data_IF_341671090851
#
_entry.id   IF_341671090851
#
_cell.length_a   1.000
_cell.length_b   1.000
_cell.length_c   1.000
_cell.angle_alpha   90.00
_cell.angle_beta   90.00
_cell.angle_gamma   90.00
#
_symmetry.space_group_name_H-M   'P 1'
#
loop_
_entity.id
_entity.type
_entity.pdbx_description
1 polymer ?
#
# COMPACT_ATOMS: atom_id res chain seq x y z
N UNK A 1 -0.47 -5.98 -39.54
CA UNK A 1 -1.45 -6.08 -38.20
C UNK A 1 -2.98 -6.44 -38.79
N UNK A 2 -3.25 -8.09 -38.64
CA UNK A 2 -4.56 -8.00 -39.32
C UNK A 2 -5.60 -7.17 -37.71
N UNK A 3 -6.73 -6.50 -38.76
CA UNK A 3 -7.52 -5.96 -38.41
C UNK A 3 -8.87 -6.26 -38.18
N UNK A 4 -9.87 -5.47 -37.39
CA UNK A 4 -11.25 -6.50 -37.41
C UNK A 4 -11.78 -5.82 -38.86
N UNK A 5 -11.96 -5.31 -39.65
CA UNK A 5 -11.72 -5.25 -41.32
C UNK A 5 -11.50 -6.71 -41.53
N UNK A 6 -10.20 -6.97 -41.80
CA UNK A 6 -9.95 -7.99 -42.32
C UNK A 6 -10.61 -9.44 -41.91
N UNK A 7 -11.15 -9.24 -40.53
CA UNK A 7 -11.70 -10.67 -40.13
C UNK A 7 -13.38 -10.45 -40.98
N UNK A 8 -13.65 -8.77 -41.17
CA UNK A 8 -15.44 -8.52 -41.86
C UNK A 8 -15.08 -9.51 -43.31
N UNK A 9 -13.72 -9.31 -44.03
CA UNK A 9 -13.72 -9.90 -44.73
C UNK A 9 -13.84 -10.93 -45.12
N UNK A 10 -13.08 -11.60 -44.64
CA UNK A 10 -12.87 -13.18 -44.40
C UNK A 10 -13.99 -13.79 -44.01
N UNK A 11 -14.58 -13.60 -43.21
CA UNK A 11 -15.91 -13.73 -42.10
C UNK A 11 -17.24 -13.63 -43.38
N UNK A 12 -17.05 -12.94 -44.21
CA UNK A 12 -18.22 -12.74 -45.25
C UNK A 12 -19.27 -11.54 -44.11
N UNK A 13 -18.71 -10.92 -43.50
CA UNK A 13 -19.67 -10.17 -42.45
C UNK A 13 -19.55 -9.10 -42.38
N UNK A 14 -20.69 -7.71 -41.50
CA UNK A 14 -20.36 -6.73 -41.47
C UNK A 14 -19.43 -6.22 -40.31
N UNK A 15 -18.58 -5.39 -40.32
CA UNK A 15 -17.50 -5.17 -39.23
C UNK A 15 -17.99 -4.82 -37.98
N UNK A 16 -19.52 -3.95 -37.74
CA UNK A 16 -20.33 -4.29 -36.86
C UNK A 16 -20.72 -5.66 -35.86
N UNK A 17 -21.00 -6.80 -36.93
CA UNK A 17 -21.03 -7.74 -36.85
C UNK A 17 -19.65 -8.88 -36.19
N UNK A 18 -18.92 -8.21 -36.76
CA UNK A 18 -17.31 -8.53 -35.99
C UNK A 18 -16.90 -8.31 -34.95
N UNK A 19 -17.46 -6.76 -34.78
CA UNK A 19 -16.93 -6.03 -33.28
C UNK A 19 -17.77 -6.46 -32.05
N UNK A 20 -19.40 -6.74 -32.12
CA UNK A 20 -20.29 -7.07 -31.21
C UNK A 20 -19.77 -8.58 -31.14
N UNK A 21 -19.50 -9.68 -32.03
CA UNK A 21 -19.36 -10.64 -31.69
C UNK A 21 -17.91 -11.27 -30.89
N UNK A 22 -16.89 -9.89 -31.16
CA UNK A 22 -15.73 -10.16 -30.17
C UNK A 22 -15.95 -9.33 -28.80
N UNK A 23 -17.23 -8.96 -28.70
CA UNK A 23 -17.31 -8.44 -27.45
C UNK A 23 -18.67 -9.15 -26.73
N UNK A 24 -19.32 -9.98 -26.92
CA UNK A 24 -20.23 -11.32 -26.39
C UNK A 24 -21.14 -10.47 -26.31
N UNK A 25 -21.47 -9.98 -27.50
CA UNK A 25 -23.24 -8.77 -27.48
C UNK A 25 -23.94 -10.05 -27.42
N UNK A 26 -25.10 -9.91 -27.10
CA UNK A 26 -26.23 -10.81 -26.86
C UNK A 26 -27.23 -10.64 -28.11
N UNK A 27 -26.96 -9.65 -28.93
CA UNK A 27 -27.48 -9.40 -30.29
C UNK A 27 -26.88 -10.37 -31.46
N UNK A 28 -26.03 -10.92 -31.00
CA UNK A 28 -25.54 -12.13 -31.92
C UNK A 28 -25.70 -13.69 -31.76
N UNK A 29 -25.81 -14.23 -32.61
CA UNK A 29 -26.24 -15.74 -32.16
C UNK A 29 -25.11 -16.27 -31.69
N UNK A 30 -25.02 -17.05 -29.98
CA UNK A 30 -23.64 -18.07 -29.79
C UNK A 30 -22.88 -18.31 -31.00
N UNK A 31 -23.71 -19.24 -31.80
CA UNK A 31 -22.87 -20.01 -33.06
C UNK A 31 -21.72 -18.61 -33.73
N UNK A 32 -22.59 -17.44 -34.25
CA UNK A 32 -21.89 -16.94 -35.18
C UNK A 32 -20.92 -16.44 -34.37
N UNK A 33 -20.89 -15.99 -33.06
CA UNK A 33 -19.75 -15.78 -32.46
C UNK A 33 -18.49 -16.57 -32.24
N UNK A 34 -18.95 -17.62 -32.05
CA UNK A 34 -17.65 -18.84 -31.68
C UNK A 34 -17.19 -18.81 -33.16
N UNK A 35 -18.06 -18.77 -34.25
CA UNK A 35 -17.25 -18.59 -35.53
C UNK A 35 -16.23 -17.28 -35.90
N UNK A 36 -16.48 -16.37 -35.21
CA UNK A 36 -15.83 -15.11 -35.68
C UNK A 36 -14.93 -15.15 -34.56
N UNK A 37 -14.76 -15.42 -33.41
CA UNK A 37 -13.63 -15.38 -32.79
C UNK A 37 -12.68 -16.51 -32.93
N UNK A 38 -12.80 -17.86 -33.41
CA UNK A 38 -12.07 -18.66 -34.33
C UNK A 38 -11.10 -18.40 -35.29
N UNK A 39 -12.40 -17.33 -36.30
CA UNK A 39 -11.27 -16.94 -37.24
C UNK A 39 -10.69 -15.51 -37.10
N UNK A 40 -10.84 -15.20 -35.99
CA UNK A 40 -10.09 -13.95 -35.55
C UNK A 40 -8.69 -14.58 -34.83
N UNK A 41 -8.55 -15.68 -34.53
CA UNK A 41 -8.11 -16.53 -33.49
C UNK A 41 -6.68 -16.96 -34.69
N UNK A 42 -7.04 -17.68 -35.27
CA UNK A 42 -6.30 -18.12 -36.72
C UNK A 42 -5.48 -17.42 -37.44
N UNK A 43 -6.54 -16.15 -37.65
CA UNK A 43 -6.05 -14.82 -38.45
C UNK A 43 -4.52 -14.43 -37.53
N UNK A 44 -4.82 -14.39 -36.18
CA UNK A 44 -3.67 -13.71 -35.11
C UNK A 44 -3.98 -12.15 -35.08
N UNK A 45 -5.30 -11.97 -34.74
CA UNK A 45 -5.70 -10.59 -34.23
C UNK A 45 -5.56 -10.74 -33.34
N UNK A 46 -4.76 -9.60 -33.02
CA UNK A 46 -4.73 -9.09 -31.54
C UNK A 46 -5.69 -7.80 -31.19
N UNK A 47 -6.75 -7.76 -30.00
CA UNK A 47 -7.40 -7.19 -29.72
C UNK A 47 -6.63 -5.28 -29.49
N UNK A 48 -7.18 -4.54 -29.92
CA UNK A 48 -7.07 -3.35 -30.00
C UNK A 48 -7.79 -2.67 -29.04
N UNK A 49 -7.27 -3.06 -27.38
CA UNK A 49 -7.24 -2.10 -26.44
C UNK A 49 -7.54 -0.71 -26.37
N UNK A 50 -6.42 0.20 -27.19
CA UNK A 50 -6.54 1.84 -27.42
C UNK A 50 -7.83 1.99 -28.48
N UNK A 51 -8.09 1.66 -29.04
CA UNK A 51 -9.45 1.51 -30.19
C UNK A 51 -10.00 1.32 -29.43
N UNK A 52 -10.71 0.23 -28.47
CA UNK A 52 -11.89 -0.03 -27.75
C UNK A 52 -12.21 1.62 -26.37
N UNK A 53 -10.91 1.45 -25.88
CA UNK A 53 -10.88 2.67 -25.35
C UNK A 53 -11.38 4.16 -25.99
N UNK A 54 -10.66 4.00 -26.93
CA UNK A 54 -11.07 5.31 -27.57
C UNK A 54 -12.40 5.05 -27.85
N UNK A 55 -13.39 4.32 -28.60
CA UNK A 55 -14.61 4.34 -28.82
C UNK A 55 -15.69 3.66 -27.38
N UNK A 56 -14.87 3.26 -26.64
CA UNK A 56 -15.95 3.29 -25.17
C UNK A 56 -15.70 4.66 -23.91
N UNK A 57 -14.76 5.51 -24.55
CA UNK A 57 -14.40 6.65 -23.39
C UNK A 57 -13.80 5.87 -22.27
N UNK A 58 -13.79 4.68 -22.17
CA UNK A 58 -13.35 3.79 -21.03
C UNK A 58 -12.17 3.04 -21.09
N UNK A 59 -11.08 3.20 -20.13
CA UNK A 59 -10.10 2.68 -19.93
C UNK A 59 -10.08 1.41 -19.12
N UNK A 60 -9.15 0.38 -19.63
CA UNK A 60 -9.02 -0.98 -18.23
C UNK A 60 -7.82 -0.72 -17.57
N UNK A 61 -6.91 0.24 -17.62
CA UNK A 61 -5.98 0.93 -16.76
C UNK A 61 -6.21 1.25 -15.97
N UNK A 62 -5.28 0.98 -14.74
CA UNK A 62 -4.79 1.80 -13.49
C UNK A 62 -3.26 2.14 -13.53
N UNK A 63 -3.54 2.93 -12.48
CA UNK A 63 -1.38 3.29 -12.42
C UNK A 63 -1.31 3.05 -10.90
N UNK A 64 -0.41 2.71 -10.60
CA UNK A 64 0.29 2.61 -9.73
C UNK A 64 0.90 3.63 -8.78
N UNK A 65 1.21 4.49 -8.16
CA UNK A 65 2.34 5.23 -7.44
C UNK A 65 2.97 4.77 -6.58
N UNK A 66 3.73 4.54 -6.04
CA UNK A 66 4.66 4.05 -5.13
C UNK A 66 5.61 4.98 -4.44
N UNK A 67 5.48 5.71 -2.82
CA UNK A 67 6.10 6.94 -2.38
C UNK A 67 7.48 5.78 -1.42
N UNK A 68 7.43 4.76 -1.62
CA UNK A 68 8.00 3.94 -0.49
C UNK A 68 9.89 4.32 -1.52
N UNK A 69 10.72 4.64 0.03
CA UNK A 69 11.76 5.01 -0.44
C UNK A 69 12.45 4.28 -1.60
N UNK A 70 13.36 4.79 -1.95
CA UNK A 70 14.50 4.37 -3.39
C UNK A 70 15.00 3.22 -2.89
N UNK A 71 15.56 3.15 -1.62
CA UNK A 71 16.51 2.07 -0.94
C UNK A 71 15.06 0.58 -0.94
N UNK A 72 14.32 0.92 -0.88
CA UNK A 72 13.54 -0.49 -1.13
C UNK A 72 12.64 -0.94 -1.95
N UNK A 73 11.79 0.17 -2.51
CA UNK A 73 11.47 0.17 -3.60
C UNK A 73 9.94 -0.55 -3.89
N UNK A 74 9.98 -1.68 -4.24
CA UNK A 74 9.16 -2.95 -4.94
C UNK A 74 9.45 -4.21 -3.68
N UNK A 75 10.44 -4.24 -2.85
CA UNK A 75 10.94 -5.18 -2.13
C UNK A 75 10.81 -5.00 -0.90
N UNK A 76 9.74 -3.98 -0.57
CA UNK A 76 9.28 -3.82 0.67
C UNK A 76 7.98 -4.65 1.15
N UNK A 77 8.03 -5.89 2.15
CA UNK A 77 7.12 -7.33 2.08
C UNK A 77 5.89 -6.04 2.39
N UNK A 78 5.30 -5.47 3.01
CA UNK A 78 4.46 -5.01 3.27
C UNK A 78 3.63 -4.51 2.32
N UNK A 79 3.93 -3.66 1.14
CA UNK A 79 3.43 -2.85 0.51
C UNK A 79 3.63 -3.79 -0.82
N UNK A 80 4.53 -4.80 -0.91
CA UNK A 80 4.85 -5.99 -1.82
C UNK A 80 3.17 -7.11 -1.88
N UNK A 81 3.00 -6.87 -0.61
CA UNK A 81 1.52 -8.07 -0.62
C UNK A 81 0.50 -7.20 -0.62
N UNK A 82 0.61 -5.79 -0.35
CA UNK A 82 -0.47 -5.07 -0.84
C UNK A 82 -0.82 -4.91 -2.17
N UNK A 83 0.29 -4.90 -3.11
CA UNK A 83 0.50 -4.71 -4.25
C UNK A 83 0.09 -6.15 -5.04
N UNK A 84 0.75 -6.98 -4.70
CA UNK A 84 0.33 -8.90 -5.24
C UNK A 84 -1.27 -8.99 -4.84
N UNK A 85 -2.09 -8.40 -3.89
CA UNK A 85 -3.27 -8.64 -3.59
C UNK A 85 -4.20 -7.60 -4.68
N UNK A 86 -3.84 -6.45 -4.90
CA UNK A 86 -4.24 -5.54 -5.89
C UNK A 86 -4.25 -5.99 -7.25
N UNK A 87 -3.22 -6.30 -7.65
CA UNK A 87 -2.80 -7.26 -9.43
C UNK A 87 -3.49 -7.90 -9.15
N UNK A 88 -3.71 -9.12 -8.30
CA UNK A 88 -4.55 -10.37 -8.56
C UNK A 88 -5.72 -9.99 -9.10
N UNK A 89 -6.82 -9.33 -8.14
CA UNK A 89 -8.18 -8.58 -8.52
C UNK A 89 -7.81 -7.47 -9.72
N UNK A 90 -7.35 -7.07 -9.80
CA UNK A 90 -7.09 -5.80 -11.28
C UNK A 90 -7.24 -7.48 -12.42
N UNK A 91 -6.23 -8.21 -12.27
CA UNK A 91 -6.29 -9.03 -13.46
C UNK A 91 -7.60 -9.89 -13.91
N UNK A 92 -8.54 -10.42 -12.52
CA UNK A 92 -9.79 -11.24 -12.31
C UNK A 92 -10.53 -10.18 -12.83
N UNK A 93 -10.58 -8.99 -12.63
CA UNK A 93 -11.30 -7.43 -13.35
C UNK A 93 -11.32 -7.10 -15.20
N UNK A 94 -9.71 -7.79 -15.59
CA UNK A 94 -9.54 -7.63 -16.89
C UNK A 94 -9.03 -6.32 -17.01
N UNK A 95 -7.98 -5.78 -15.89
CA UNK A 95 -7.72 -4.23 -15.54
C UNK A 95 -6.26 -4.55 -15.97
N UNK A 96 -5.04 -3.87 -16.78
CA UNK A 96 -4.06 -3.30 -16.95
C UNK A 96 -3.83 -2.30 -15.82
N UNK A 97 -2.28 -2.72 -15.17
CA UNK A 97 -1.20 -1.93 -13.99
C UNK A 97 -0.37 -1.18 -14.94
N UNK A 98 0.02 -0.16 -14.43
CA UNK A 98 0.67 0.96 -15.34
C UNK A 98 1.66 1.24 -13.80
N UNK A 99 3.15 1.07 -13.75
CA UNK A 99 3.60 1.89 -13.09
C UNK A 99 4.29 2.99 -13.63
N UNK A 100 4.06 4.01 -12.55
CA UNK A 100 3.98 5.17 -12.55
C UNK A 100 5.48 5.92 -12.39
N UNK A 101 6.07 6.38 -13.32
CA UNK A 101 7.82 6.20 -12.96
C UNK A 101 7.79 7.67 -11.91
N UNK A 102 8.54 7.96 -10.98
CA UNK A 102 8.89 8.88 -9.89
C UNK A 102 9.30 9.97 -10.17
N UNK A 103 9.62 9.94 -11.94
CA UNK A 103 10.48 11.28 -12.69
C UNK A 103 9.09 12.53 -13.01
N UNK A 104 8.10 11.50 -13.21
CA UNK A 104 6.56 12.39 -13.77
C UNK A 104 5.85 12.59 -11.88
N UNK A 105 6.74 13.03 -10.46
CA UNK A 105 6.05 13.42 -9.39
C UNK A 105 7.12 15.03 -8.83
N UNK A 106 7.73 14.89 -10.10
CA UNK A 106 8.38 16.34 -9.61
C UNK A 106 7.54 17.46 -9.85
N UNK A 107 7.10 17.67 -10.65
CA UNK A 107 5.80 18.87 -11.09
C UNK A 107 4.47 17.86 -10.91
N UNK A 108 3.35 18.43 -10.76
CA UNK A 108 1.69 18.22 -10.46
C UNK A 108 1.44 18.12 -11.76
N UNK A 109 1.12 19.40 -12.45
CA UNK A 109 0.85 19.24 -14.06
C UNK A 109 1.39 17.69 -14.75
N UNK A 110 2.78 17.80 -14.65
CA UNK A 110 3.46 16.70 -15.36
C UNK A 110 2.87 15.21 -15.07
N UNK A 111 2.47 15.44 -13.85
CA UNK A 111 2.15 14.06 -13.64
C UNK A 111 0.41 13.74 -14.10
N UNK A 112 -0.13 15.32 -13.98
CA UNK A 112 -1.70 14.90 -14.91
C UNK A 112 -1.98 14.65 -15.75
N UNK A 113 -0.89 15.42 -16.97
CA UNK A 113 -0.75 14.83 -17.76
C UNK A 113 -0.45 13.90 -18.53
N UNK A 114 0.60 13.26 -17.93
CA UNK A 114 1.15 11.52 -18.02
C UNK A 114 -0.14 10.60 -17.56
N UNK A 115 -0.84 10.90 -16.65
CA UNK A 115 -1.89 10.14 -16.82
C UNK A 115 -2.84 9.74 -17.40
N UNK A 116 -3.34 11.55 -17.46
CA UNK A 116 -4.52 11.43 -18.61
C UNK A 116 -4.02 11.18 -20.11
N UNK A 117 -2.62 11.34 -20.62
CA UNK A 117 -2.07 10.77 -22.00
C UNK A 117 -2.13 9.13 -22.28
N UNK A 118 -2.36 8.48 -20.78
CA UNK A 118 -2.52 7.25 -20.67
C UNK A 118 -3.71 6.72 -20.50
N UNK A 119 -4.28 7.49 -20.43
CA UNK A 119 -5.93 7.33 -20.72
C UNK A 119 -6.50 6.46 -19.65
N UNK A 120 -5.41 6.49 -18.01
CA UNK A 120 -5.98 5.79 -17.12
C UNK A 120 -6.72 5.87 -16.46
N UNK A 121 -7.79 4.92 -16.10
CA UNK A 121 -9.10 5.18 -14.99
C UNK A 121 -9.25 5.58 -13.96
N UNK A 122 -8.05 5.14 -13.30
CA UNK A 122 -7.64 5.62 -11.71
C UNK A 122 -6.05 5.40 -11.31
N UNK A 123 -5.54 5.69 -10.27
CA UNK A 123 -3.92 5.39 -9.91
C UNK A 123 -4.51 5.05 -8.21
N UNK A 124 -3.97 4.23 -8.01
CA UNK A 124 -3.46 3.39 -6.72
C UNK A 124 -1.88 3.94 -5.45
N UNK A 125 -2.01 5.22 -4.91
CA UNK A 125 -1.02 5.49 -4.49
C UNK A 125 -0.73 4.30 -2.93
N UNK A 126 0.21 3.87 -3.10
CA UNK A 126 0.96 2.99 -2.02
C UNK A 126 2.18 3.49 -1.20
N UNK A 127 1.52 3.68 -0.21
CA UNK A 127 2.44 4.14 1.10
C UNK A 127 2.72 5.56 1.33
N UNK A 128 2.92 6.20 2.11
CA UNK A 128 3.75 7.65 2.53
C UNK A 128 3.22 8.39 1.69
N UNK A 129 1.71 8.92 2.05
CA UNK A 129 1.73 10.96 2.25
C UNK A 129 2.71 11.27 2.10
N UNK A 130 3.45 11.64 0.76
CA UNK A 130 4.44 12.77 0.73
C UNK A 130 3.14 13.86 0.22
N UNK A 131 3.21 14.61 1.10
CA UNK A 131 2.68 15.82 1.10
C UNK A 131 3.50 16.63 -0.07
N UNK A 132 3.39 16.00 -1.36
CA UNK A 132 4.60 16.72 -2.49
C UNK A 132 2.96 17.75 -2.98
N UNK A 133 3.42 18.40 -3.66
CA UNK A 133 2.61 19.66 -4.65
C UNK A 133 1.47 18.59 -5.57
N UNK A 134 2.56 17.51 -6.13
CA UNK A 134 2.08 16.65 -7.12
C UNK A 134 0.98 15.60 -6.77
N UNK A 135 1.39 14.97 -5.43
CA UNK A 135 0.35 14.27 -5.17
C UNK A 135 -0.65 15.01 -4.26
N UNK A 136 -1.06 15.90 -4.09
CA UNK A 136 -2.20 17.36 -4.03
C UNK A 136 -2.83 17.33 -5.08
N UNK A 137 -2.33 18.09 -6.23
CA UNK A 137 -2.95 17.91 -7.26
C UNK A 137 -3.96 16.99 -7.79
N UNK A 138 -3.04 15.64 -7.87
CA UNK A 138 -3.86 14.28 -7.57
C UNK A 138 -4.86 14.43 -7.38
N UNK A 139 -4.62 14.50 -5.87
CA UNK A 139 -6.03 13.84 -5.11
C UNK A 139 -7.14 15.13 -5.33
N UNK A 140 -6.50 16.44 -5.77
CA UNK A 140 -7.56 17.20 -5.83
C UNK A 140 -8.67 17.60 -7.33
N UNK A 141 -7.06 16.11 -8.11
CA UNK A 141 -8.32 16.45 -9.82
C UNK A 141 -9.29 15.57 -9.38
N UNK A 142 -10.13 15.35 -10.60
CA UNK A 142 -10.82 14.36 -11.38
C UNK A 142 -10.76 13.08 -11.64
N UNK A 143 -9.22 12.28 -11.61
CA UNK A 143 -8.60 11.39 -10.91
C UNK A 143 -9.40 10.19 -10.31
N UNK A 144 -10.26 8.99 -9.99
CA UNK A 144 -10.19 8.26 -9.45
C UNK A 144 -8.85 7.89 -8.88
N UNK A 145 -8.67 8.18 -7.15
CA UNK A 145 -7.59 8.37 -6.98
C UNK A 145 -8.15 7.22 -5.44
N UNK A 146 -7.08 6.06 -4.86
CA UNK A 146 -7.15 5.21 -3.78
C UNK A 146 -5.83 5.57 -3.25
N UNK A 147 -5.82 6.06 -2.24
CA UNK A 147 -4.27 5.90 -1.09
C UNK A 147 -4.55 4.98 -0.04
N UNK A 148 -3.22 4.61 -0.08
CA UNK A 148 -3.25 2.95 1.01
C UNK A 148 -2.32 3.67 1.98
N UNK A 149 -2.96 3.96 3.68
CA UNK A 149 -2.32 3.94 4.52
C UNK A 149 -1.72 6.27 4.58
N UNK A 150 -2.33 6.57 3.81
CA UNK A 150 -2.71 8.01 3.84
C UNK A 150 -4.08 8.72 3.71
N UNK A 151 -4.55 9.47 4.92
CA UNK A 151 -5.33 10.67 4.90
C UNK A 151 -4.94 11.53 4.98
N UNK A 152 -5.94 12.65 4.30
CA UNK A 152 -5.85 14.25 4.35
C UNK A 152 -7.19 14.37 4.72
N UNK A 153 -7.97 15.37 5.31
CA UNK A 153 -8.71 16.19 5.87
C UNK A 153 -9.40 16.75 4.57
N UNK A 154 -8.70 17.53 3.49
CA UNK A 154 -8.99 18.32 1.82
C UNK A 154 -8.85 16.76 1.04
N UNK A 155 -9.32 15.81 1.21
CA UNK A 155 -9.65 14.48 0.12
C UNK A 155 -10.90 14.79 -0.93
N UNK A 156 -10.92 15.04 -2.28
CA UNK A 156 -12.23 15.18 -2.92
C UNK A 156 -12.98 14.41 -3.51
N UNK A 157 -13.95 14.36 -3.85
CA UNK A 157 -15.19 13.36 -3.68
C UNK A 157 -14.80 11.87 -4.53
N UNK A 158 -13.47 12.29 -5.32
CA UNK A 158 -12.78 11.24 -6.28
C UNK A 158 -11.63 10.33 -5.82
N UNK A 159 -11.20 10.62 -4.66
CA UNK A 159 -10.23 10.13 -3.51
C UNK A 159 -10.87 9.49 -2.79
N UNK A 160 -10.19 7.86 -2.25
CA UNK A 160 -10.69 7.47 -1.27
C UNK A 160 -9.11 7.06 -0.36
N UNK A 161 -9.56 6.63 1.00
CA UNK A 161 -8.26 6.24 1.58
C UNK A 161 -9.03 4.89 2.54
N UNK A 162 -7.67 3.77 2.17
CA UNK A 162 -7.89 2.58 2.78
C UNK A 162 -6.68 2.57 3.69
N UNK A 163 -6.90 2.38 5.20
CA UNK A 163 -6.25 1.90 5.90
C UNK A 163 -6.35 0.72 6.96
N UNK A 164 -5.37 0.63 7.78
CA UNK A 164 -5.47 -0.76 8.82
C UNK A 164 -6.26 0.07 9.92
N UNK A 165 -6.41 -0.76 10.81
CA UNK A 165 -7.04 -0.27 12.03
C UNK A 165 -6.03 0.39 12.94
N UNK A 166 -4.98 1.19 12.88
CA UNK A 166 -3.94 1.90 13.40
C UNK A 166 -4.02 2.17 14.89
N UNK A 167 -5.10 2.32 14.62
CA UNK A 167 -5.61 3.27 16.42
C UNK A 167 -5.83 1.41 17.54
N UNK A 168 -6.51 0.74 17.10
CA UNK A 168 -6.90 -0.33 17.57
C UNK A 168 -5.89 -1.52 17.43
N UNK A 169 -4.88 -1.72 17.08
CA UNK A 169 -3.73 -2.07 17.05
C UNK A 169 -2.81 -1.99 17.58
N UNK A 170 -2.23 -0.91 17.43
CA UNK A 170 -1.44 -0.17 18.79
C UNK A 170 -2.13 -0.28 19.99
N UNK A 171 -3.72 -0.11 20.10
CA UNK A 171 -4.09 -0.12 21.66
C UNK A 171 -4.07 -1.35 22.18
N UNK A 172 -4.02 -2.50 21.01
CA UNK A 172 -3.77 -4.18 21.60
C UNK A 172 -3.03 -4.68 21.98
N UNK A 173 -1.88 -3.85 21.30
CA UNK A 173 -0.52 -4.51 21.47
C UNK A 173 0.09 -3.56 22.98
N UNK A 174 -0.30 -2.21 22.46
CA UNK A 174 0.40 -1.67 24.35
C UNK A 174 -0.39 -2.61 25.33
N UNK A 175 -1.55 -2.68 25.11
CA UNK A 175 -2.99 -3.58 26.37
C UNK A 175 -1.95 -4.98 26.90
N UNK A 176 -1.74 -5.47 25.30
CA UNK A 176 -1.19 -7.20 25.77
C UNK A 176 0.34 -6.68 26.67
N UNK A 177 1.08 -5.88 26.03
CA UNK A 177 2.19 -5.56 26.67
C UNK A 177 2.30 -5.27 28.47
N UNK A 178 1.40 -4.05 28.69
CA UNK A 178 0.36 -3.69 29.98
C UNK A 178 0.35 -5.29 30.58
N UNK A 179 -0.26 -6.04 30.49
CA UNK A 179 -1.28 -7.16 30.82
C UNK A 179 0.27 -8.44 31.58
N UNK A 180 1.65 -8.24 30.60
CA UNK A 180 2.56 -8.64 31.18
C UNK A 180 3.71 -7.86 32.26
N UNK A 181 3.33 -7.08 32.66
CA UNK A 181 3.69 -6.35 33.74
C UNK A 181 5.01 -5.25 33.34
N UNK A 182 4.62 -4.35 31.79
CA UNK A 182 5.41 -3.55 31.80
C UNK A 182 5.09 -2.26 31.89
N UNK A 183 5.72 -1.24 32.57
CA UNK A 183 5.19 0.09 33.13
C UNK A 183 5.80 1.00 32.74
N UNK A 184 6.97 1.12 31.63
CA UNK A 184 8.00 1.76 31.52
C UNK A 184 8.21 1.56 29.97
N UNK A 185 7.66 2.35 29.18
CA UNK A 185 7.16 1.49 27.74
C UNK A 185 8.00 2.88 26.87
N UNK A 186 8.54 2.66 25.77
CA UNK A 186 8.77 3.58 25.06
C UNK A 186 8.57 3.57 23.72
N UNK A 187 8.36 4.53 23.21
CA UNK A 187 7.65 4.29 21.85
C UNK A 187 8.35 5.22 20.86
N UNK A 188 9.82 4.86 19.57
CA UNK A 188 9.92 5.30 18.78
C UNK A 188 9.09 4.99 17.64
N UNK A 189 8.21 6.35 17.66
CA UNK A 189 7.65 7.27 16.64
C UNK A 189 7.72 6.92 15.34
N UNK A 190 6.91 6.61 14.28
CA UNK A 190 7.69 7.31 12.62
C UNK A 190 7.53 9.20 12.03
N UNK A 191 7.75 8.85 11.16
CA UNK A 191 7.49 10.37 10.71
C UNK A 191 6.19 11.05 11.22
N UNK A 192 5.59 12.17 10.61
CA UNK A 192 4.65 12.73 11.07
C UNK A 192 3.20 13.01 10.42
N UNK A 193 3.03 11.61 9.80
CA UNK A 193 2.15 10.91 9.06
C UNK A 193 0.59 10.43 10.02
N UNK A 194 -0.90 10.17 9.46
CA UNK A 194 -1.94 9.83 9.76
C UNK A 194 -1.30 8.84 10.69
N UNK A 195 -0.84 7.82 10.00
CA UNK A 195 -0.57 6.41 10.87
C UNK A 195 0.43 6.99 11.57
N UNK A 196 0.82 7.25 11.90
CA UNK A 196 1.40 7.46 13.29
C UNK A 196 0.87 8.25 14.33
N UNK A 197 0.30 9.34 14.03
CA UNK A 197 -0.83 9.86 14.64
C UNK A 197 -2.02 8.72 15.52
N UNK A 198 -2.77 8.04 14.44
CA UNK A 198 -3.90 6.79 15.19
C UNK A 198 -2.75 5.99 15.82
N UNK A 199 -1.74 5.86 15.33
CA UNK A 199 -0.80 4.83 16.46
C UNK A 199 -0.78 5.01 17.75
N UNK A 200 -0.41 6.52 18.16
CA UNK A 200 0.40 7.02 19.32
C UNK A 200 -1.12 7.25 20.15
N UNK A 201 -2.17 7.35 19.30
CA UNK A 201 -3.68 7.37 20.22
C UNK A 201 -3.69 6.61 20.89
N UNK A 202 -3.55 5.14 19.73
CA UNK A 202 -3.75 3.95 20.60
C UNK A 202 -2.67 3.41 21.49
N UNK A 203 -1.69 3.94 21.93
CA UNK A 203 -0.93 3.58 22.61
C UNK A 203 -1.02 4.68 23.70
N UNK A 204 -1.33 5.67 23.50
CA UNK A 204 -1.81 6.84 24.86
C UNK A 204 -3.14 6.22 25.91
N UNK A 205 -4.12 5.65 24.61
CA UNK A 205 -5.49 5.43 25.01
C UNK A 205 -4.73 4.03 25.80
N UNK A 206 -4.76 3.09 25.96
CA UNK A 206 -4.08 2.02 26.53
C UNK A 206 -3.26 2.28 27.30
N UNK A 207 -2.71 2.88 27.68
CA UNK A 207 -1.67 3.57 28.93
C UNK A 207 -2.51 4.57 29.86
N UNK A 208 -3.72 4.85 29.71
CA UNK A 208 -4.36 6.10 30.36
C UNK A 208 -5.31 4.63 30.57
N UNK A 209 -6.12 3.77 29.96
CA UNK A 209 -6.83 3.24 30.85
C UNK A 209 -6.45 1.94 31.98
N UNK A 210 -5.46 1.57 31.87
CA UNK A 210 -4.28 1.07 32.91
C UNK A 210 -4.22 1.74 33.89
N UNK A 211 -4.60 2.79 33.75
CA UNK A 211 -3.90 4.07 34.90
C UNK A 211 -2.63 4.56 34.74
N UNK A 212 -2.22 4.47 33.82
CA UNK A 212 -0.48 4.34 33.34
C UNK A 212 -0.59 6.07 32.53
N UNK A 213 0.24 7.45 33.24
CA UNK A 213 0.22 8.68 32.85
C UNK A 213 1.08 8.45 31.36
N UNK A 214 0.79 8.31 30.26
CA UNK A 214 1.95 8.66 28.78
C UNK A 214 2.93 9.74 29.53
N UNK A 215 3.92 8.80 29.59
CA UNK A 215 5.32 9.81 29.91
C UNK A 215 6.03 10.32 28.24
N UNK A 216 5.42 11.86 28.23
CA UNK A 216 6.53 12.36 26.78
C UNK A 216 7.66 12.33 26.39
N UNK A 217 8.78 11.72 27.60
CA UNK A 217 9.82 11.71 27.34
C UNK A 217 9.75 10.27 27.15
N UNK A 218 9.45 9.43 26.95
CA UNK A 218 9.28 7.73 26.25
C UNK A 218 8.75 8.64 24.69
N UNK A 219 8.68 8.95 24.92
CA UNK A 219 8.08 9.09 22.76
C UNK A 219 9.08 9.83 22.06
N UNK A 220 9.94 9.01 21.20
CA UNK A 220 11.04 9.68 20.59
C UNK A 220 10.56 9.54 18.79
N UNK A 221 10.66 10.78 18.14
CA UNK A 221 10.52 10.60 17.02
C UNK A 221 11.55 9.82 16.19
N UNK A 222 11.19 8.83 15.46
CA UNK A 222 11.90 8.31 13.85
C UNK A 222 11.38 8.45 12.60
N UNK A 223 11.88 7.82 11.96
CA UNK A 223 11.49 7.08 10.52
C UNK A 223 11.30 5.91 10.45
N UNK A 224 10.13 5.85 9.30
CA UNK A 224 9.42 4.52 9.21
C UNK A 224 10.78 3.86 8.14
N UNK A 225 11.23 2.53 8.74
CA UNK A 225 12.07 1.52 7.36
C UNK A 225 13.32 2.42 7.43
N UNK A 226 13.58 3.47 8.58
CA UNK A 226 15.26 4.01 8.32
C UNK A 226 16.11 3.59 9.51
N UNK A 227 16.81 2.36 9.43
CA UNK A 227 18.21 1.76 10.42
C UNK A 227 18.83 2.50 11.02
N UNK A 228 19.21 3.53 10.65
CA UNK A 228 20.13 4.74 10.94
C UNK A 228 19.80 5.60 12.19
N UNK A 229 18.50 5.84 11.92
CA UNK A 229 17.84 6.96 13.19
C UNK A 229 17.46 5.77 14.55
N UNK A 230 17.45 4.37 14.26
CA UNK A 230 17.30 3.13 15.00
C UNK A 230 18.08 3.14 16.30
N UNK A 231 19.42 3.58 15.67
CA UNK A 231 20.56 3.42 16.64
C UNK A 231 20.72 4.47 17.90
N UNK A 232 20.10 5.78 17.34
CA UNK A 232 20.59 7.25 17.96
C UNK A 232 19.11 6.89 18.96
N UNK A 233 18.31 6.69 18.42
CA UNK A 233 17.07 6.71 19.38
C UNK A 233 16.92 5.67 20.91
N UNK A 234 17.46 4.67 20.54
CA UNK A 234 17.52 3.55 21.46
C UNK A 234 18.79 4.05 22.23
N UNK A 235 19.84 4.48 21.49
CA UNK A 235 20.69 4.81 22.41
C UNK A 235 20.05 6.41 23.67
N UNK A 236 19.47 7.32 23.00
CA UNK A 236 19.20 7.95 24.11
C UNK A 236 17.95 7.62 24.96
N UNK A 237 16.76 6.48 24.97
CA UNK A 237 16.37 5.87 25.59
C UNK A 237 16.77 4.99 26.59
N UNK A 238 18.04 4.66 26.26
CA UNK A 238 18.86 3.54 27.46
C UNK A 238 19.79 4.90 28.43
N UNK A 239 20.11 5.88 27.81
CA UNK A 239 20.48 6.69 28.76
C UNK A 239 20.14 7.37 29.61
N UNK A 240 18.68 7.67 29.65
CA UNK A 240 17.82 7.95 30.93
C UNK A 240 17.61 7.07 32.10
N UNK A 241 17.74 8.35 32.93
CA UNK A 241 17.97 7.57 34.42
C UNK A 241 17.20 6.13 34.63
N UNK A 242 16.01 6.08 34.25
CA UNK A 242 15.25 5.31 34.86
C UNK A 242 14.78 4.49 32.60
N UNK A 243 15.36 3.87 32.51
CA UNK A 243 15.46 3.37 30.78
C UNK A 243 14.28 2.24 30.78
N UNK A 244 13.68 2.45 29.67
CA UNK A 244 12.27 1.65 29.35
C UNK A 244 12.75 -0.16 29.44
N UNK A 245 11.51 -0.70 29.77
CA UNK A 245 11.77 -2.08 29.77
C UNK A 245 11.06 -2.94 28.92
N UNK A 246 10.69 -1.62 27.84
CA UNK A 246 10.34 -2.21 26.61
C UNK A 246 9.99 -0.91 25.19
N UNK A 247 10.49 -1.35 24.26
CA UNK A 247 10.78 -0.50 22.92
C UNK A 247 9.46 -0.90 22.21
N UNK A 248 9.06 -0.08 21.38
CA UNK A 248 8.03 0.05 20.39
C UNK A 248 8.74 0.73 19.19
N UNK A 249 8.74 -0.13 18.08
CA UNK A 249 9.34 0.68 16.99
C UNK A 249 7.86 0.95 15.94
N UNK A 250 8.27 2.02 14.80
CA UNK A 250 7.46 1.98 13.95
C UNK A 250 7.07 1.31 12.92
N UNK A 251 7.88 0.63 12.95
CA UNK A 251 7.70 -0.82 11.77
C UNK A 251 8.53 -2.29 12.38
N UNK A 252 8.37 -2.94 11.72
CA UNK A 252 8.66 -4.44 12.14
C UNK A 252 10.22 -4.32 11.65
N UNK A 253 10.70 -3.84 10.58
CA UNK A 253 12.01 -3.40 9.63
C UNK A 253 13.02 -2.85 10.58
N UNK A 254 12.59 -1.56 10.97
CA UNK A 254 13.27 -1.05 12.74
C UNK A 254 13.90 -1.92 13.62
N UNK A 255 12.08 -2.49 14.17
CA UNK A 255 12.67 -3.80 15.32
C UNK A 255 13.88 -4.79 14.98
N UNK A 256 13.76 -5.23 13.72
CA UNK A 256 14.83 -6.51 13.60
C UNK A 256 16.08 -5.70 13.72
N UNK A 257 16.38 -4.58 13.41
CA UNK A 257 17.82 -3.78 13.52
C UNK A 257 17.93 -4.19 15.32
N UNK A 258 17.10 -3.29 15.57
CA UNK A 258 16.90 -3.72 17.66
C UNK A 258 17.55 -4.65 17.98
N UNK A 259 17.16 -5.41 17.62
CA UNK A 259 17.65 -6.87 17.79
C UNK A 259 19.41 -6.79 17.84
N UNK A 260 19.91 -6.63 16.89
CA UNK A 260 21.20 -6.92 16.72
C UNK A 260 21.90 -5.63 17.50
N UNK A 261 21.29 -4.02 17.37
CA UNK A 261 21.60 -3.24 18.32
C UNK A 261 21.35 -3.75 19.40
N UNK A 262 20.37 -4.12 20.50
CA UNK A 262 20.61 -4.48 21.84
C UNK A 262 21.49 -5.28 22.50
N UNK A 263 21.27 -6.41 21.17
CA UNK A 263 22.56 -7.56 21.90
C UNK A 263 23.80 -7.27 22.02
N UNK A 264 24.41 -6.40 20.69
CA UNK A 264 26.04 -5.56 20.80
C UNK A 264 25.82 -4.91 21.94
N UNK A 265 24.80 -4.23 22.65
CA UNK A 265 24.91 -3.62 23.95
C UNK A 265 25.11 -4.29 25.53
N UNK A 266 24.74 -5.65 24.99
CA UNK A 266 24.59 -7.04 26.01
C UNK A 266 23.17 -7.12 26.53
N UNK A 267 22.31 -6.46 25.95
CA UNK A 267 20.75 -6.68 26.62
C UNK A 267 20.28 -8.11 25.68
N UNK A 268 20.02 -9.08 26.54
CA UNK A 268 18.99 -10.04 26.34
C UNK A 268 17.53 -9.84 26.05
N UNK A 269 17.06 -9.49 25.06
CA UNK A 269 15.65 -9.60 24.43
C UNK A 269 14.53 -10.79 25.11
N UNK A 270 13.57 -9.88 25.57
CA UNK A 270 12.74 -10.96 25.96
C UNK A 270 13.13 -11.07 27.79
N UNK A 271 14.13 -11.16 28.22
CA UNK A 271 14.79 -10.89 29.76
C UNK A 271 15.01 -9.52 30.14
N UNK A 272 15.93 -8.51 29.56
CA UNK A 272 16.10 -7.83 29.96
C UNK A 272 15.20 -6.26 29.89
N UNK A 273 15.28 -6.36 28.28
CA UNK A 273 14.34 -5.60 27.86
C UNK A 273 13.28 -6.11 26.36
N UNK A 274 12.39 -5.79 26.46
CA UNK A 274 11.43 -6.38 25.16
C UNK A 274 11.31 -5.01 23.89
N UNK A 275 10.91 -6.34 22.67
CA UNK A 275 11.10 -4.83 21.60
C UNK A 275 9.43 -5.28 21.00
N UNK A 276 9.12 -4.46 20.08
CA UNK A 276 7.23 -4.40 19.92
C UNK A 276 7.40 -4.08 18.93
N UNK A 277 6.91 -4.23 17.25
CA UNK A 277 6.93 -3.71 16.14
C UNK A 277 5.38 -3.71 15.59
N UNK A 278 5.36 -2.91 14.33
CA UNK A 278 4.40 -3.03 13.39
C UNK A 278 4.30 -3.60 12.18
N UNK A 279 3.63 -4.56 11.55
CA UNK A 279 3.31 -4.99 10.15
C UNK A 279 2.89 -6.45 10.22
N UNK A 280 3.65 -7.15 11.09
CA UNK A 280 3.41 -8.66 11.09
C UNK A 280 3.90 -9.14 10.12
N UNK A 281 5.57 -8.50 9.89
CA UNK A 281 6.21 -9.78 8.73
C UNK A 281 6.48 -10.60 9.47
N UNK A 282 6.64 -11.49 8.29
CA UNK A 282 7.11 -13.08 8.23
C UNK A 282 8.40 -13.45 8.77
N UNK A 283 9.16 -12.99 8.64
CA UNK A 283 10.76 -12.42 9.28
C UNK A 283 10.77 -12.70 10.87
N UNK A 284 9.82 -11.48 11.24
CA UNK A 284 9.66 -11.53 12.72
C UNK A 284 9.42 -12.72 13.77
N UNK A 285 8.61 -13.70 13.09
CA UNK A 285 8.44 -15.13 13.57
C UNK A 285 10.05 -15.70 13.70
N UNK A 286 11.03 -15.76 12.73
CA UNK A 286 12.01 -16.42 13.34
C UNK A 286 13.14 -15.45 14.03
N UNK A 287 12.64 -14.79 14.33
CA UNK A 287 13.50 -14.03 15.41
C UNK A 287 13.97 -15.07 16.68
N UNK A 288 14.77 -14.97 17.73
CA UNK A 288 14.59 -15.30 18.85
C UNK A 288 14.91 -14.59 19.97
N UNK A 289 14.09 -14.12 20.90
CA UNK A 289 12.65 -14.90 21.04
C UNK A 289 12.15 -13.84 19.67
N UNK A 290 11.04 -14.51 19.04
CA UNK A 290 9.83 -13.93 18.34
C UNK A 290 9.79 -12.45 18.80
N UNK A 291 9.50 -11.47 17.73
CA UNK A 291 8.96 -10.44 17.24
C UNK A 291 7.64 -10.31 18.08
N UNK A 292 7.00 -9.68 18.84
CA UNK A 292 5.63 -9.28 19.45
C UNK A 292 5.28 -7.85 18.13
N UNK A 293 4.18 -8.13 17.28
CA UNK A 293 4.18 -7.37 16.41
C UNK A 293 2.44 -7.36 16.51
N UNK A 294 1.85 -6.48 15.47
CA UNK A 294 0.73 -6.27 15.01
C UNK A 294 0.44 -6.57 13.44
N UNK A 295 0.04 -7.61 13.39
CA UNK A 295 -0.33 -8.13 11.84
C UNK A 295 -1.34 -6.85 10.97
N UNK A 296 -0.78 -6.48 10.17
CA UNK A 296 -1.45 -6.05 9.12
C UNK A 296 -2.15 -6.95 7.92
N UNK A 297 -3.70 -7.19 7.74
CA UNK A 297 -4.39 -7.78 6.32
C UNK A 297 -3.90 -7.32 5.33
N UNK A 298 -2.77 -7.29 4.91
CA UNK A 298 -1.97 -7.10 3.46
C UNK A 298 -3.25 -7.74 1.97
N UNK A 299 -3.63 -8.82 1.91
CA UNK A 299 -4.69 -9.21 1.70
C UNK A 299 -5.88 -8.28 0.98
N UNK A 300 -6.33 -8.02 2.78
CA UNK A 300 -7.54 -7.25 2.68
C UNK A 300 -7.36 -5.76 2.00
N UNK A 301 -6.39 -5.31 2.77
CA UNK A 301 -6.02 -3.66 2.22
C UNK A 301 -6.28 -3.84 0.39
N UNK A 302 -5.11 -4.72 -0.41
CA UNK A 302 -4.82 -4.68 -1.45
C UNK A 302 -6.25 -5.43 -2.21
N UNK A 303 -7.17 -5.78 -1.77
CA UNK A 303 -8.20 -6.38 -2.38
C UNK A 303 -9.41 -4.91 -2.32
N UNK A 304 -9.31 -4.85 -1.33
CA UNK A 304 -10.57 -3.35 -0.82
C UNK A 304 -9.93 -2.05 -1.58
N UNK A 305 -8.31 -1.70 -1.91
CA UNK A 305 -8.30 -1.01 -2.75
C UNK A 305 -8.42 -1.09 -4.16
N UNK A 306 -8.39 -2.36 -4.93
CA UNK A 306 -9.35 -2.97 -6.05
C UNK A 306 -10.85 -3.09 -6.49
N UNK A 307 -11.30 -3.42 -5.19
CA UNK A 307 -12.72 -3.19 -5.10
C UNK A 307 -13.36 -1.85 -5.31
N UNK A 308 -12.93 -1.04 -4.75
CA UNK A 308 -13.52 0.24 -4.51
C UNK A 308 -12.97 1.17 -5.67
#
# INVERSE_FOLDING_TARGET
MVTIKDIAREGGVSVSTVSRALADSPLIPKSTSEKIKRLAERMGYVKNEAAISLKTGVSQSVGILSFVDEAFGFSHYLFAGILDAFAKRMNDCNYEIFLISNKSLRDGDTLLRSLRSKKLCGVLILCGYSRTESVKKLIESDIPTIVVDGFDEDISEMTYCISSENRWGMYELTSAILRKGHRNIAYICGEDYYVTHERVRGFRQALKESGSEPNEAMFVRGKYYNLSTGKENIDILLSRPNPPTCIFFPDDYTAFEAYEILRNKGYRIGEDISVAGFDGLELGAHLQPRLTTVRQNVKLLGRTAADT
#
